data_IF_355175904275
#
_entry.id   IF_355175904275
#
_cell.length_a   1.000
_cell.length_b   1.000
_cell.length_c   1.000
_cell.angle_alpha   90.00
_cell.angle_beta   90.00
_cell.angle_gamma   90.00
#
_symmetry.space_group_name_H-M   'P 1'
#
loop_
_entity.id
_entity.type
_entity.pdbx_description
1 polymer ?
#
# COMPACT_ATOMS: atom_id res chain seq x y z
N UNK A 1 63.98 -53.96 81.48
CA UNK A 1 64.91 -52.83 81.06
C UNK A 1 64.66 -52.16 79.70
N UNK A 2 65.44 -50.53 79.65
CA UNK A 2 65.12 -49.50 79.13
C UNK A 2 63.88 -48.84 78.49
N UNK A 3 63.86 -47.49 78.65
CA UNK A 3 64.43 -46.48 78.03
C UNK A 3 63.25 -45.96 76.85
N UNK A 4 62.95 -44.61 76.66
CA UNK A 4 63.50 -43.28 77.20
C UNK A 4 62.61 -42.54 75.69
N UNK A 5 62.19 -41.06 76.65
CA UNK A 5 62.43 -39.85 76.06
C UNK A 5 62.06 -39.38 74.86
N UNK A 6 61.08 -38.49 74.51
CA UNK A 6 60.58 -37.54 73.80
C UNK A 6 62.19 -37.05 72.92
N UNK A 7 62.36 -36.09 71.99
CA UNK A 7 61.65 -34.35 71.95
C UNK A 7 62.11 -34.11 70.14
N UNK A 8 61.43 -32.88 69.99
CA UNK A 8 61.45 -31.75 69.44
C UNK A 8 62.54 -31.92 68.13
N UNK A 9 62.92 -30.90 67.31
CA UNK A 9 62.94 -28.75 67.24
C UNK A 9 62.18 -28.36 65.96
N UNK A 10 61.68 -27.80 65.76
CA UNK A 10 61.80 -26.07 65.93
C UNK A 10 62.56 -25.13 64.91
N UNK A 11 62.11 -24.29 64.32
CA UNK A 11 62.56 -22.79 63.53
C UNK A 11 61.29 -22.10 63.22
N UNK A 12 60.56 -21.01 63.79
CA UNK A 12 60.97 -20.26 64.27
C UNK A 12 61.77 -19.18 62.70
N UNK A 13 60.38 -17.86 62.53
CA UNK A 13 60.75 -16.82 62.35
C UNK A 13 59.92 -15.84 61.51
N UNK A 14 58.94 -14.51 62.01
CA UNK A 14 59.17 -13.68 61.35
C UNK A 14 57.64 -13.34 60.31
N UNK A 15 57.25 -11.76 60.75
CA UNK A 15 56.68 -11.02 60.30
C UNK A 15 56.65 -10.44 58.51
N UNK A 16 55.91 -9.85 58.00
CA UNK A 16 55.50 -8.46 57.94
C UNK A 16 54.70 -7.91 56.87
N UNK A 17 53.81 -6.81 57.10
CA UNK A 17 52.55 -5.93 56.54
C UNK A 17 53.64 -5.20 55.20
N UNK A 18 52.92 -4.94 54.67
CA UNK A 18 52.38 -3.62 53.17
C UNK A 18 51.68 -3.88 52.52
N UNK A 19 50.88 -2.77 51.96
CA UNK A 19 49.80 -2.73 50.99
C UNK A 19 50.65 -1.99 49.50
N UNK A 20 49.86 -2.32 48.36
CA UNK A 20 49.82 -1.19 47.09
C UNK A 20 47.94 -1.65 46.22
N UNK A 21 47.16 -0.93 46.33
CA UNK A 21 46.16 -0.61 45.62
C UNK A 21 46.87 -0.89 43.93
N UNK A 22 45.90 -1.46 43.49
CA UNK A 22 45.56 -0.91 41.98
C UNK A 22 44.65 -1.42 41.49
N UNK A 23 43.78 -0.64 40.55
CA UNK A 23 42.05 -0.40 40.38
C UNK A 23 42.62 -1.75 39.28
N UNK A 24 41.02 -2.32 38.91
CA UNK A 24 40.67 -2.94 37.99
C UNK A 24 39.24 -2.83 37.16
N UNK A 25 38.68 -2.12 36.42
CA UNK A 25 37.51 -2.06 36.05
C UNK A 25 36.52 -2.77 35.77
N UNK A 26 35.42 -2.55 36.26
CA UNK A 26 34.17 -3.38 36.26
C UNK A 26 33.50 -3.52 35.18
N UNK A 27 33.81 -4.67 34.32
CA UNK A 27 32.78 -5.16 33.26
C UNK A 27 31.27 -5.24 33.88
N UNK A 28 30.76 -4.80 34.14
CA UNK A 28 29.46 -5.08 33.57
C UNK A 28 28.68 -5.75 32.97
N UNK A 29 28.23 -6.83 33.28
CA UNK A 29 27.69 -7.82 32.28
C UNK A 29 26.25 -7.12 32.40
N UNK A 30 26.28 -5.80 31.17
CA UNK A 30 24.93 -5.35 30.68
C UNK A 30 24.09 -6.84 29.96
N UNK A 31 23.04 -7.37 31.01
CA UNK A 31 22.08 -8.05 29.84
C UNK A 31 20.94 -7.42 29.09
N UNK A 32 21.47 -7.57 27.56
CA UNK A 32 21.03 -7.13 26.77
C UNK A 32 19.87 -8.31 26.06
N UNK A 33 19.05 -8.61 27.10
CA UNK A 33 17.98 -9.10 27.03
C UNK A 33 16.81 -7.82 26.94
N UNK A 34 16.51 -6.60 26.67
CA UNK A 34 15.69 -6.03 26.75
C UNK A 34 14.34 -6.97 26.36
N UNK A 35 13.46 -6.68 27.19
CA UNK A 35 11.65 -7.13 26.98
C UNK A 35 11.49 -6.69 25.33
N UNK A 36 11.38 -7.69 24.31
CA UNK A 36 10.45 -7.67 23.37
C UNK A 36 9.28 -7.11 23.95
N UNK A 37 8.64 -6.30 24.24
CA UNK A 37 7.13 -6.29 24.39
C UNK A 37 6.27 -6.40 23.21
N UNK A 38 6.06 -7.41 22.92
CA UNK A 38 4.89 -7.43 21.64
C UNK A 38 4.38 -6.24 21.59
N UNK A 39 4.62 -5.43 20.46
CA UNK A 39 3.75 -4.34 19.92
C UNK A 39 2.42 -4.61 19.74
N UNK A 40 1.97 -3.08 19.96
CA UNK A 40 -0.13 -3.81 19.78
C UNK A 40 -0.38 -4.06 18.55
N UNK A 41 -1.42 -4.64 18.32
CA UNK A 41 -1.83 -4.84 17.58
C UNK A 41 -2.15 -3.64 16.81
N UNK A 42 -2.39 -3.68 14.76
CA UNK A 42 -2.50 -1.67 14.25
C UNK A 42 -1.90 -0.94 14.87
N UNK A 43 -0.34 -1.44 15.28
CA UNK A 43 0.49 -0.38 15.17
C UNK A 43 1.46 -0.82 14.39
N UNK A 44 2.31 0.35 13.84
CA UNK A 44 3.41 -0.14 13.05
C UNK A 44 4.54 -0.60 13.18
N UNK A 45 4.52 -1.00 14.10
CA UNK A 45 6.14 -1.91 15.37
C UNK A 45 5.17 -3.54 15.01
N UNK A 46 3.52 -3.89 15.46
CA UNK A 46 3.29 -5.11 14.98
C UNK A 46 3.59 -5.70 13.63
N UNK A 47 2.78 -4.50 12.57
CA UNK A 47 3.50 -4.69 11.60
C UNK A 47 4.57 -5.30 10.65
N UNK A 48 6.00 -4.94 11.74
CA UNK A 48 6.91 -4.63 11.32
C UNK A 48 7.57 -5.84 11.82
N UNK A 49 7.37 -6.48 12.85
CA UNK A 49 7.52 -7.45 13.21
C UNK A 49 6.92 -8.86 13.08
N UNK A 50 5.78 -8.95 12.64
CA UNK A 50 4.85 -10.12 11.41
C UNK A 50 5.56 -9.72 10.26
N UNK A 51 5.50 -9.28 9.16
CA UNK A 51 6.40 -8.99 8.04
C UNK A 51 7.49 -9.17 8.34
N UNK A 52 8.28 -9.30 8.88
CA UNK A 52 9.85 -9.52 8.88
C UNK A 52 10.06 -10.71 9.54
N UNK A 53 8.83 -11.65 10.19
CA UNK A 53 8.80 -13.27 10.01
C UNK A 53 8.68 -13.91 8.92
N UNK A 54 7.80 -12.99 7.85
CA UNK A 54 7.27 -13.89 6.66
C UNK A 54 8.37 -13.16 5.79
N UNK A 55 8.98 -12.21 5.96
CA UNK A 55 10.01 -11.17 4.88
C UNK A 55 11.54 -10.88 5.25
N UNK A 56 12.12 -11.63 5.28
CA UNK A 56 13.45 -11.41 6.16
C UNK A 56 14.46 -10.52 5.02
N UNK A 57 14.39 -10.40 4.04
CA UNK A 57 14.15 -8.83 3.10
C UNK A 57 13.33 -7.74 2.98
N UNK A 58 12.73 -7.65 3.84
CA UNK A 58 11.88 -6.75 4.15
C UNK A 58 12.47 -5.64 4.35
N UNK A 59 12.37 -4.35 3.44
CA UNK A 59 12.73 -3.22 3.37
C UNK A 59 11.89 -1.92 4.44
N UNK A 60 12.85 -0.88 5.24
CA UNK A 60 11.85 -0.30 5.99
C UNK A 60 12.49 1.27 5.62
N UNK A 61 12.07 2.31 4.61
CA UNK A 61 12.16 3.12 4.65
C UNK A 61 11.82 4.60 5.76
N UNK A 62 12.65 5.29 6.21
CA UNK A 62 12.49 6.14 6.99
C UNK A 62 12.91 7.57 6.80
N UNK A 63 12.04 8.29 7.62
CA UNK A 63 12.79 10.33 7.74
C UNK A 63 13.49 10.08 8.60
N UNK A 64 14.36 11.14 8.19
CA UNK A 64 15.34 11.61 9.04
C UNK A 64 15.40 11.73 10.85
N UNK A 65 14.12 11.77 11.21
CA UNK A 65 13.77 11.82 12.50
C UNK A 65 13.76 10.05 12.95
N UNK A 66 12.76 9.15 12.23
CA UNK A 66 12.51 7.53 12.16
C UNK A 66 10.65 7.99 12.42
N UNK A 67 10.33 8.84 12.31
CA UNK A 67 8.92 9.08 12.77
C UNK A 67 8.50 8.35 11.52
N UNK A 68 8.21 8.99 10.02
CA UNK A 68 8.00 8.86 9.00
C UNK A 68 8.45 7.70 8.59
N UNK A 69 7.78 6.11 8.34
CA UNK A 69 8.16 5.04 7.96
C UNK A 69 7.22 4.33 7.07
N UNK A 70 8.13 3.68 6.43
CA UNK A 70 7.17 2.35 5.04
C UNK A 70 7.78 1.56 5.21
N UNK A 71 7.17 0.20 5.39
CA UNK A 71 7.21 -1.19 5.04
C UNK A 71 7.07 -1.54 3.64
N UNK A 72 8.38 -1.85 2.80
CA UNK A 72 8.54 -2.65 1.31
C UNK A 72 8.41 -3.88 1.07
N UNK A 73 8.60 -4.42 0.15
CA UNK A 73 8.74 -5.97 0.20
C UNK A 73 8.60 -6.50 -1.57
N UNK A 74 10.08 -6.33 -1.59
CA UNK A 74 10.10 -6.76 -3.16
C UNK A 74 9.54 -8.35 -3.32
N UNK A 75 9.45 -9.22 -1.83
CA UNK A 75 9.02 -10.54 -2.05
C UNK A 75 7.61 -10.63 -2.18
N UNK A 76 7.25 -9.54 -1.79
CA UNK A 76 5.52 -9.27 -2.31
C UNK A 76 5.39 -8.49 -3.14
N UNK A 77 5.88 -9.16 -4.41
CA UNK A 77 5.81 -7.55 -5.47
C UNK A 77 5.96 -6.19 -5.69
N UNK A 78 7.11 -5.81 -4.32
CA UNK A 78 6.98 -4.35 -4.79
C UNK A 78 5.91 -3.33 -4.20
N UNK A 79 5.48 -4.26 -3.01
CA UNK A 79 3.89 -3.80 -2.50
C UNK A 79 4.74 -2.69 -1.24
N UNK A 80 4.06 -1.44 -1.20
CA UNK A 80 3.92 -0.66 0.12
C UNK A 80 2.95 -1.43 1.27
N UNK A 81 3.61 -2.41 2.38
CA UNK A 81 2.60 -3.18 3.49
C UNK A 81 1.91 -1.70 4.33
N UNK A 82 2.74 -1.22 4.11
CA UNK A 82 1.99 -0.06 5.26
C UNK A 82 3.16 1.14 5.79
N UNK A 83 2.36 2.59 5.85
CA UNK A 83 3.34 3.26 6.39
C UNK A 83 2.87 3.53 8.02
N UNK A 84 3.50 4.88 8.39
CA UNK A 84 3.19 5.34 10.04
C UNK A 84 3.75 7.02 9.96
N UNK A 85 3.33 8.04 10.55
CA UNK A 85 3.34 8.98 11.21
C UNK A 85 4.11 9.28 12.23
N UNK A 86 4.69 8.02 13.36
CA UNK A 86 4.44 7.90 14.90
C UNK A 86 5.43 7.03 14.81
N UNK A 87 6.15 6.38 14.19
CA UNK A 87 7.26 5.83 14.34
C UNK A 87 6.79 4.19 14.78
N UNK A 88 7.31 3.81 15.79
CA UNK A 88 6.83 1.85 15.94
C UNK A 88 5.52 1.86 16.57
N UNK A 89 4.96 2.83 17.50
CA UNK A 89 3.92 3.15 18.24
C UNK A 89 2.73 3.61 17.44
N UNK A 90 3.10 4.37 16.48
CA UNK A 90 2.04 4.56 15.59
C UNK A 90 1.26 3.76 14.78
N UNK A 91 0.00 4.85 14.35
CA UNK A 91 -1.22 3.11 13.56
C UNK A 91 -0.17 2.96 12.27
N UNK A 92 -0.55 1.98 11.85
CA UNK A 92 -0.28 1.17 10.68
C UNK A 92 -1.56 1.67 10.13
N UNK A 93 -1.36 1.95 8.40
CA UNK A 93 -2.06 3.04 7.94
C UNK A 93 -2.89 1.73 6.67
N UNK A 94 -1.42 1.01 6.39
CA UNK A 94 -2.53 -0.07 5.38
C UNK A 94 -3.30 -1.31 5.60
N UNK A 95 -3.83 -1.94 4.90
CA UNK A 95 -4.51 -3.30 5.51
C UNK A 95 -3.56 -4.57 4.94
N UNK A 96 -3.33 -5.25 6.02
CA UNK A 96 -2.60 -6.23 5.85
C UNK A 96 -3.31 -7.50 6.29
N UNK A 97 -3.67 -8.37 5.41
CA UNK A 97 -4.49 -9.45 5.45
C UNK A 97 -3.12 -11.11 6.52
N UNK A 98 -3.31 -11.01 7.48
CA UNK A 98 -2.37 -11.79 8.40
C UNK A 98 -2.44 -13.36 7.89
N UNK A 99 -3.90 -13.16 7.97
CA UNK A 99 -4.42 -15.03 7.52
C UNK A 99 -3.78 -15.56 6.12
N UNK A 100 -3.58 -14.72 5.02
CA UNK A 100 -3.25 -14.96 3.76
C UNK A 100 -1.52 -15.40 3.36
N UNK A 101 -0.80 -15.07 4.79
CA UNK A 101 0.28 -15.62 4.87
C UNK A 101 0.95 -16.81 5.29
N UNK A 102 -0.45 -17.22 5.85
CA UNK A 102 -0.26 -18.67 7.10
C UNK A 102 -1.37 -19.79 5.94
N UNK A 103 -1.91 -19.36 5.08
CA UNK A 103 -2.59 -19.95 4.02
C UNK A 103 -1.83 -20.75 2.80
N UNK A 104 -2.22 -21.70 2.12
CA UNK A 104 -1.95 -22.56 1.36
C UNK A 104 -1.79 -21.38 -0.18
N UNK A 105 -1.01 -21.32 -1.01
CA UNK A 105 -0.87 -20.50 -2.13
C UNK A 105 -2.65 -20.99 -3.19
N UNK A 106 -3.47 -19.71 -3.18
CA UNK A 106 -4.55 -19.70 -3.53
C UNK A 106 -4.17 -19.73 -4.95
N UNK A 107 -4.73 -20.54 -5.91
CA UNK A 107 -5.22 -20.49 -7.43
C UNK A 107 -5.28 -19.21 -7.80
N UNK A 108 -6.53 -18.59 -7.46
CA UNK A 108 -6.64 -17.49 -8.30
C UNK A 108 -5.69 -15.84 -7.81
N UNK A 109 -5.46 -15.99 -6.97
CA UNK A 109 -5.12 -14.67 -6.15
C UNK A 109 -4.97 -14.75 -4.58
N UNK A 110 -3.41 -14.47 -4.19
CA UNK A 110 -2.70 -14.64 -2.90
C UNK A 110 -3.34 -13.17 -1.94
N UNK A 111 -3.91 -13.13 -1.15
CA UNK A 111 -4.61 -11.63 -1.04
C UNK A 111 -4.03 -10.70 0.24
N UNK A 112 -2.72 -10.65 0.28
CA UNK A 112 -1.40 -10.24 1.41
C UNK A 112 -2.17 -8.76 1.65
N UNK A 113 -3.03 -8.15 1.09
CA UNK A 113 -2.97 -6.68 1.20
C UNK A 113 -2.09 -5.63 0.86
N UNK A 114 -1.98 -4.50 1.55
CA UNK A 114 -1.01 -3.37 1.02
C UNK A 114 -1.15 -2.44 0.82
N UNK A 115 -0.83 -1.28 1.55
CA UNK A 115 -1.26 -0.10 1.42
C UNK A 115 -1.43 1.14 0.29
N UNK A 116 0.14 0.24 -0.94
CA UNK A 116 0.14 0.30 -2.05
C UNK A 116 0.56 0.04 -3.41
N UNK A 117 -0.25 -1.15 -3.93
CA UNK A 117 0.01 -2.41 -4.60
C UNK A 117 0.03 -2.49 -6.04
N UNK A 118 0.95 -2.41 -6.50
CA UNK A 118 1.02 -2.43 -8.29
C UNK A 118 0.50 -3.62 -8.76
N UNK A 119 -0.64 -3.29 -9.74
CA UNK A 119 -1.43 -4.25 -10.65
C UNK A 119 -1.29 -4.05 -11.95
N UNK A 120 -1.60 -4.93 -12.79
CA UNK A 120 -1.65 -4.68 -14.75
C UNK A 120 -3.33 -4.91 -14.50
N UNK A 121 -3.64 -3.95 -16.05
CA UNK A 121 -4.89 -4.46 -16.03
C UNK A 121 -4.78 -4.55 -18.00
N UNK A 122 -5.91 -4.98 -18.73
CA UNK A 122 -7.18 -5.47 -18.65
C UNK A 122 -7.32 -6.64 -17.39
N UNK A 123 -8.33 -6.47 -16.35
CA UNK A 123 -8.56 -7.84 -15.77
C UNK A 123 -9.70 -9.02 -16.61
N UNK A 124 -10.55 -8.07 -17.36
CA UNK A 124 -11.68 -8.87 -18.06
C UNK A 124 -11.07 -8.36 -19.69
N UNK A 125 -12.65 -7.62 -20.46
CA UNK A 125 -12.20 -7.83 -21.84
C UNK A 125 -11.41 -8.66 -22.98
N UNK A 126 -11.85 -8.10 -24.17
CA UNK A 126 -11.06 -9.10 -24.99
C UNK A 126 -9.44 -8.82 -24.80
N UNK A 127 -9.22 -8.18 -24.33
CA UNK A 127 -7.92 -8.05 -23.90
C UNK A 127 -7.34 -8.48 -22.59
N UNK A 128 -7.74 -9.06 -21.74
CA UNK A 128 -7.37 -9.64 -20.59
C UNK A 128 -6.09 -10.44 -20.51
N UNK A 129 -5.52 -9.75 -19.29
CA UNK A 129 -4.48 -10.86 -18.79
C UNK A 129 -4.90 -12.08 -17.68
N UNK A 130 -6.25 -12.05 -17.17
CA UNK A 130 -6.47 -13.01 -16.29
C UNK A 130 -7.05 -13.86 -16.57
N UNK A 131 -7.75 -14.07 -17.55
CA UNK A 131 -8.05 -15.22 -18.81
C UNK A 131 -7.46 -15.92 -19.73
N UNK A 132 -7.40 -17.10 -19.47
CA UNK A 132 -7.20 -18.05 -20.98
C UNK A 132 -7.76 -18.08 -22.06
N UNK A 133 -7.19 -17.83 -23.45
CA UNK A 133 -8.05 -17.39 -24.68
C UNK A 133 -8.83 -18.78 -24.51
N UNK A 134 -10.50 -18.15 -24.86
CA UNK A 134 -11.58 -19.00 -25.24
C UNK A 134 -12.47 -19.45 -24.14
N UNK A 135 -11.73 -19.29 -22.74
CA UNK A 135 -12.37 -19.30 -21.46
C UNK A 135 -13.95 -18.89 -21.18
N UNK A 136 -14.43 -18.66 -20.26
CA UNK A 136 -15.74 -17.98 -19.83
C UNK A 136 -15.14 -17.12 -18.67
N UNK A 137 -15.71 -15.80 -18.65
CA UNK A 137 -14.96 -14.81 -18.02
C UNK A 137 -15.96 -14.88 -16.53
N UNK A 138 -15.41 -16.03 -15.78
CA UNK A 138 -15.97 -16.22 -14.68
C UNK A 138 -14.90 -16.45 -13.36
N UNK A 139 -15.26 -16.52 -12.17
CA UNK A 139 -14.55 -16.80 -11.31
C UNK A 139 -13.66 -18.04 -11.29
N UNK A 140 -13.98 -19.08 -11.35
CA UNK A 140 -13.56 -20.45 -11.04
C UNK A 140 -12.05 -20.27 -12.73
N UNK A 141 -12.25 -19.27 -13.57
CA UNK A 141 -11.43 -19.23 -14.78
C UNK A 141 -10.67 -17.88 -14.85
N UNK A 142 -10.75 -17.31 -13.76
CA UNK A 142 -9.98 -16.30 -13.63
C UNK A 142 -8.82 -16.11 -12.06
N UNK A 143 -7.79 -15.66 -13.01
CA UNK A 143 -6.39 -16.51 -12.38
C UNK A 143 -4.96 -14.69 -12.20
N UNK A 144 -4.50 -14.64 -11.32
CA UNK A 144 -4.20 -13.51 -11.04
C UNK A 144 -2.56 -13.69 -12.53
N UNK A 145 -2.08 -13.09 -12.81
CA UNK A 145 -0.92 -13.02 -13.40
C UNK A 145 0.45 -13.32 -12.42
N UNK A 146 1.11 -14.31 -12.36
CA UNK A 146 2.09 -14.47 -11.03
C UNK A 146 3.02 -13.53 -10.80
N UNK A 147 3.66 -12.59 -11.85
CA UNK A 147 4.18 -11.10 -11.76
C UNK A 147 3.49 -10.22 -10.81
N UNK A 148 2.36 -10.41 -10.52
CA UNK A 148 1.56 -9.13 -9.74
C UNK A 148 1.11 -9.99 -8.51
N UNK A 149 1.57 -11.59 -8.24
CA UNK A 149 0.95 -12.10 -7.33
C UNK A 149 2.19 -13.10 -6.21
N UNK A 150 2.30 -13.92 -6.93
CA UNK A 150 3.14 -14.64 -6.26
C UNK A 150 4.76 -14.67 -6.41
N UNK A 151 5.06 -14.16 -7.26
CA UNK A 151 6.71 -14.06 -7.86
C UNK A 151 7.46 -12.71 -7.16
N UNK A 152 8.67 -12.98 -6.49
CA UNK A 152 9.47 -11.75 -6.30
C UNK A 152 9.72 -11.01 -7.12
N UNK A 153 10.43 -9.42 -6.96
CA UNK A 153 10.60 -9.04 -7.88
C UNK A 153 12.35 -8.83 -7.64
N UNK A 154 12.73 -7.99 -7.84
CA UNK A 154 14.41 -7.49 -7.78
C UNK A 154 14.62 -5.96 -7.27
N UNK A 155 15.43 -5.90 -6.48
CA UNK A 155 16.02 -4.82 -5.61
C UNK A 155 16.74 -4.32 -6.75
N UNK A 156 17.19 -3.30 -7.30
CA UNK A 156 17.91 -2.69 -7.90
C UNK A 156 18.75 -1.50 -6.88
N UNK A 157 18.31 -0.72 -6.60
CA UNK A 157 19.23 -0.15 -5.57
C UNK A 157 17.77 0.20 -3.89
N UNK A 158 18.87 0.71 -2.95
CA UNK A 158 17.91 1.04 -1.80
C UNK A 158 18.83 2.07 -0.99
N UNK A 159 17.92 3.21 -0.62
CA UNK A 159 19.04 3.64 0.50
C UNK A 159 17.89 3.86 1.87
N UNK A 160 18.03 4.97 2.94
CA UNK A 160 16.83 5.02 3.94
C UNK A 160 15.92 5.68 3.86
N UNK A 161 15.32 6.55 2.61
CA UNK A 161 14.20 7.05 2.15
C UNK A 161 13.83 6.30 0.87
N UNK A 162 14.51 5.40 0.04
CA UNK A 162 13.50 4.82 -1.52
C UNK A 162 14.58 3.41 -1.34
N UNK A 163 13.67 3.08 -2.52
CA UNK A 163 13.85 1.50 -3.16
C UNK A 163 13.56 1.38 -4.65
N UNK A 164 14.46 0.97 -5.04
CA UNK A 164 13.70 0.90 -6.61
C UNK A 164 13.93 -0.65 -7.27
N UNK A 165 12.96 -1.25 -7.50
CA UNK A 165 12.40 -2.63 -7.82
C UNK A 165 12.43 -2.34 -9.24
N UNK A 166 12.37 -4.08 -9.92
CA UNK A 166 12.11 -4.37 -11.36
C UNK A 166 11.99 -5.86 -11.41
N UNK A 167 10.64 -5.86 -12.33
CA UNK A 167 10.30 -7.36 -12.57
C UNK A 167 10.10 -7.53 -14.28
N UNK A 168 11.15 -8.56 -14.82
CA UNK A 168 10.27 -8.89 -15.84
C UNK A 168 9.10 -10.29 -16.16
N UNK A 169 8.25 -9.83 -17.12
CA UNK A 169 7.61 -11.10 -17.31
C UNK A 169 7.18 -10.90 -18.73
N UNK A 170 6.31 -11.85 -18.97
CA UNK A 170 5.71 -12.29 -20.25
C UNK A 170 4.10 -12.12 -19.71
N UNK A 171 2.81 -11.61 -20.13
CA UNK A 171 1.73 -11.65 -20.10
C UNK A 171 0.60 -12.73 -21.44
N UNK A 172 0.16 -13.44 -21.73
CA UNK A 172 -0.86 -13.93 -22.83
C UNK A 172 -1.98 -13.40 -22.58
N UNK A 173 -2.20 -12.80 -23.15
CA UNK A 173 -3.76 -11.77 -23.15
C UNK A 173 -4.78 -12.69 -23.69
N UNK A 174 -6.05 -12.93 -23.60
CA UNK A 174 -7.05 -13.03 -24.05
C UNK A 174 -7.46 -13.61 -25.42
N UNK A 175 -6.67 -12.57 -26.26
CA UNK A 175 -6.89 -12.60 -27.65
C UNK A 175 -5.59 -13.08 -28.33
N UNK A 176 -4.56 -14.12 -27.68
CA UNK A 176 -3.78 -14.65 -28.05
C UNK A 176 -2.55 -14.03 -28.28
N UNK A 177 -2.45 -12.66 -27.68
CA UNK A 177 -1.17 -11.86 -27.97
C UNK A 177 -0.06 -11.97 -26.45
N UNK A 178 1.06 -12.82 -27.02
CA UNK A 178 2.44 -12.79 -25.94
C UNK A 178 2.50 -11.34 -25.69
N UNK A 179 2.92 -10.71 -24.49
CA UNK A 179 3.52 -9.44 -24.11
C UNK A 179 4.57 -9.56 -23.47
N UNK A 180 5.95 -8.97 -23.78
CA UNK A 180 7.08 -9.42 -22.80
C UNK A 180 7.28 -7.51 -22.36
N UNK A 181 7.07 -7.96 -21.12
CA UNK A 181 7.28 -6.60 -20.60
C UNK A 181 8.40 -6.61 -19.65
N UNK A 182 8.79 -5.19 -19.10
CA UNK A 182 9.73 -5.26 -17.89
C UNK A 182 8.97 -3.93 -16.92
N UNK A 183 8.69 -4.01 -15.95
CA UNK A 183 8.16 -3.30 -14.88
C UNK A 183 9.39 -2.78 -13.52
N UNK A 184 9.04 -1.32 -13.93
CA UNK A 184 10.10 -0.64 -12.76
C UNK A 184 9.22 -0.25 -12.07
N UNK A 185 9.10 -0.01 -10.38
CA UNK A 185 8.87 0.77 -9.41
C UNK A 185 9.81 1.42 -8.62
N UNK A 186 9.89 2.81 -8.31
CA UNK A 186 10.69 3.45 -7.36
C UNK A 186 9.85 4.09 -6.57
N UNK A 187 9.64 3.64 -5.23
CA UNK A 187 9.43 3.65 -4.12
C UNK A 187 10.33 4.97 -3.14
N UNK A 188 9.16 5.93 -2.95
CA UNK A 188 10.40 7.23 -2.17
C UNK A 188 9.61 7.65 -0.88
N UNK A 189 9.82 7.85 0.53
CA UNK A 189 9.33 8.18 1.44
C UNK A 189 9.88 10.02 1.28
N UNK A 190 8.55 10.60 1.31
CA UNK A 190 8.83 11.98 1.40
C UNK A 190 9.09 12.94 2.77
N UNK A 191 10.29 13.99 2.65
CA UNK A 191 9.86 15.01 3.53
C UNK A 191 8.91 15.19 3.93
N UNK A 192 8.80 16.06 5.04
CA UNK A 192 7.38 17.04 5.06
C UNK A 192 7.08 18.30 4.50
N UNK A 193 8.40 18.84 4.03
CA UNK A 193 8.46 19.96 2.80
C UNK A 193 7.71 19.48 1.52
N UNK A 194 8.25 18.69 1.12
CA UNK A 194 7.75 18.09 -0.08
C UNK A 194 6.42 17.62 -0.01
N UNK A 195 5.81 17.16 0.87
CA UNK A 195 4.72 16.67 0.94
C UNK A 195 3.57 17.70 1.17
N UNK A 196 4.08 18.88 2.00
CA UNK A 196 3.22 20.86 1.72
C UNK A 196 3.69 21.28 0.86
N UNK A 197 4.79 21.16 -0.43
CA UNK A 197 4.43 21.35 -1.30
C UNK A 197 3.61 20.84 -2.34
N UNK A 198 3.73 19.68 -2.46
CA UNK A 198 3.31 18.92 -3.61
C UNK A 198 1.36 18.92 -3.59
N UNK A 199 1.02 19.49 -1.99
CA UNK A 199 -0.21 19.38 -1.97
C UNK A 199 -0.71 21.09 -1.34
N UNK A 200 0.01 21.81 -2.10
CA UNK A 200 0.42 23.63 -1.90
C UNK A 200 -0.58 23.78 0.05
N UNK A 201 -0.15 22.86 0.77
CA UNK A 201 -0.54 23.43 2.44
C UNK A 201 0.51 23.43 2.91
N UNK A 202 -0.05 24.12 4.37
CA UNK A 202 0.64 23.62 5.80
C UNK A 202 0.29 23.23 6.74
N UNK A 203 1.01 21.69 7.20
CA UNK A 203 0.89 20.78 7.92
C UNK A 203 0.91 21.36 9.51
N UNK A 204 0.16 22.24 10.21
CA UNK A 204 0.23 22.43 11.59
C UNK A 204 1.18 22.06 12.39
N UNK A 205 2.29 22.52 13.35
CA UNK A 205 2.78 22.13 14.44
C UNK A 205 2.19 20.59 15.15
N UNK A 206 1.07 20.45 15.10
CA UNK A 206 0.08 19.37 15.61
C UNK A 206 -0.22 18.48 15.17
N UNK A 207 0.27 18.05 14.08
CA UNK A 207 -0.03 17.51 12.61
C UNK A 207 0.73 16.28 12.40
N UNK A 208 0.90 15.22 12.82
CA UNK A 208 1.88 14.03 11.99
C UNK A 208 1.22 13.84 10.85
N UNK A 209 2.76 13.59 9.83
CA UNK A 209 2.15 13.23 8.54
C UNK A 209 3.29 12.62 8.01
N UNK A 210 2.88 11.49 7.18
CA UNK A 210 4.00 10.61 6.21
C UNK A 210 2.84 10.65 5.22
N UNK A 211 4.31 10.32 4.12
CA UNK A 211 3.85 9.74 2.38
C UNK A 211 4.58 10.07 1.32
N UNK A 212 4.18 8.99 0.67
CA UNK A 212 5.14 8.87 -0.33
C UNK A 212 5.15 8.58 -1.62
N UNK A 213 5.77 8.55 -2.89
CA UNK A 213 5.35 8.10 -4.03
C UNK A 213 5.69 6.72 -4.13
N UNK A 214 5.19 6.87 -5.41
CA UNK A 214 5.11 5.19 -6.24
C UNK A 214 5.50 6.01 -7.46
N UNK A 215 6.63 5.99 -8.49
CA UNK A 215 6.87 6.02 -10.03
C UNK A 215 7.16 4.80 -10.66
N UNK A 216 5.72 4.27 -11.40
CA UNK A 216 5.84 2.80 -11.89
C UNK A 216 6.06 3.55 -13.19
N UNK A 217 6.68 2.42 -14.10
CA UNK A 217 7.20 2.21 -15.44
C UNK A 217 7.14 1.25 -16.07
N UNK A 218 6.35 0.94 -17.08
CA UNK A 218 6.12 -0.21 -17.88
C UNK A 218 6.39 -0.12 -19.09
N UNK A 219 7.40 -1.13 -19.62
CA UNK A 219 8.17 -1.48 -20.88
C UNK A 219 7.96 -2.12 -21.85
N UNK A 220 8.01 -2.00 -22.94
CA UNK A 220 7.65 -2.91 -24.05
C UNK A 220 9.17 -3.87 -24.17
N UNK A 221 9.41 -5.04 -24.02
CA UNK A 221 10.54 -5.49 -24.03
C UNK A 221 10.31 -6.53 -25.16
N UNK A 222 9.25 -7.01 -26.21
CA UNK A 222 9.11 -7.69 -26.59
C UNK A 222 9.57 -6.89 -28.06
N UNK A 223 9.23 -7.78 -29.36
CA UNK A 223 9.54 -7.49 -30.57
C UNK A 223 8.63 -6.83 -31.27
N UNK A 224 7.72 -6.83 -30.84
CA UNK A 224 5.96 -6.38 -31.68
C UNK A 224 5.60 -5.02 -30.60
N UNK A 225 4.92 -4.17 -31.00
CA UNK A 225 4.20 -3.30 -30.92
C UNK A 225 2.87 -3.55 -30.43
N UNK A 226 2.29 -3.09 -29.15
CA UNK A 226 1.31 -3.48 -28.67
C UNK A 226 0.14 -2.35 -29.08
N UNK A 227 -0.88 -2.33 -29.47
CA UNK A 227 -1.90 -1.50 -30.09
C UNK A 227 -3.20 -2.00 -29.86
N UNK A 228 -4.08 -1.03 -30.23
CA UNK A 228 -5.58 -1.16 -30.04
C UNK A 228 -6.19 -2.61 -30.69
N UNK A 229 -5.36 -2.98 -31.46
CA UNK A 229 -5.83 -4.57 -32.58
C UNK A 229 -5.39 -5.58 -31.66
N UNK A 230 -4.09 -5.45 -30.91
CA UNK A 230 -3.68 -7.17 -30.59
C UNK A 230 -3.43 -6.88 -29.11
N UNK A 231 -4.28 -5.36 -28.35
CA UNK A 231 -4.38 -5.43 -26.90
C UNK A 231 -2.61 -4.85 -26.11
N UNK A 232 -2.83 -3.86 -25.26
CA UNK A 232 -1.87 -3.42 -24.18
C UNK A 232 -2.12 -4.08 -22.81
N UNK A 233 -1.86 -3.61 -22.07
CA UNK A 233 -1.66 -3.32 -20.48
C UNK A 233 -1.81 -2.23 -20.22
N UNK A 234 -2.43 -1.76 -18.87
CA UNK A 234 -2.34 -0.72 -18.28
C UNK A 234 -1.72 -0.90 -16.67
N UNK A 235 -0.98 -0.14 -16.35
CA UNK A 235 -0.66 0.14 -14.72
C UNK A 235 -1.82 0.46 -14.10
N UNK A 236 -2.19 -0.46 -13.08
CA UNK A 236 -3.23 0.12 -11.94
C UNK A 236 -2.36 -0.03 -10.73
N UNK A 237 -3.18 0.75 -9.96
CA UNK A 237 -1.91 1.31 -8.53
C UNK A 237 -3.54 1.19 -7.19
N UNK A 238 -3.01 0.37 -6.17
CA UNK A 238 -4.40 -0.52 -5.79
C UNK A 238 -4.15 0.21 -4.29
N UNK A 239 -5.07 1.06 -3.30
CA UNK A 239 -4.11 1.45 -2.14
C UNK A 239 -5.29 0.90 -0.98
N UNK A 240 -4.74 -0.24 -0.49
CA UNK A 240 -5.63 -1.13 0.74
C UNK A 240 -5.41 -0.36 1.75
N UNK A 241 -6.83 0.25 2.26
CA UNK A 241 -6.58 1.30 3.86
C UNK A 241 -7.99 0.26 4.72
N UNK A 242 -7.44 0.30 5.95
CA UNK A 242 -8.51 -0.62 7.51
C UNK A 242 -9.38 0.66 7.30
N UNK A 243 -10.69 0.44 7.19
CA UNK A 243 -11.82 1.14 7.67
C UNK A 243 -12.28 1.36 8.97
N UNK A 244 -12.92 2.66 9.30
CA UNK A 244 -13.54 2.23 10.36
C UNK A 244 -15.33 3.15 10.14
N UNK A 245 -16.05 2.56 10.63
CA UNK A 245 -17.69 2.74 11.31
C UNK A 245 -17.92 3.96 10.32
N UNK A 246 -16.98 5.33 10.11
CA UNK A 246 -17.18 6.26 10.22
C UNK A 246 -16.33 7.11 8.48
N UNK A 247 -15.63 5.84 7.82
CA UNK A 247 -14.79 6.39 7.37
C UNK A 247 -15.38 6.62 5.80
N UNK A 248 -15.14 7.67 5.39
CA UNK A 248 -15.73 7.86 3.92
C UNK A 248 -14.85 8.29 2.78
N UNK A 249 -14.54 8.16 1.59
CA UNK A 249 -14.18 8.08 0.77
C UNK A 249 -14.39 9.98 -0.06
N UNK A 250 -13.71 9.96 -0.77
CA UNK A 250 -14.12 11.81 -1.49
C UNK A 250 -13.26 11.35 -2.79
N UNK A 251 -14.21 11.76 -4.11
CA UNK A 251 -13.85 11.37 -5.38
C UNK A 251 -14.31 12.99 -5.61
N UNK A 252 -13.13 13.80 -5.88
CA UNK A 252 -13.60 15.08 -6.68
C UNK A 252 -13.75 14.89 -8.25
N UNK A 253 -14.67 15.15 -8.67
CA UNK A 253 -14.74 15.03 -10.08
C UNK A 253 -15.21 16.52 -11.04
N UNK A 254 -15.13 16.42 -12.11
CA UNK A 254 -15.58 17.41 -13.22
C UNK A 254 -16.70 17.71 -13.47
N UNK A 255 -17.77 18.09 -13.25
CA UNK A 255 -19.12 18.15 -13.74
C UNK A 255 -19.39 18.39 -14.76
N UNK A 256 -18.30 19.43 -15.59
CA UNK A 256 -19.08 20.08 -16.84
C UNK A 256 -18.53 18.70 -18.22
N UNK A 257 -18.15 18.08 -17.94
CA UNK A 257 -17.75 16.57 -18.53
C UNK A 257 -18.87 15.92 -19.62
N UNK A 258 -18.83 15.45 -20.24
CA UNK A 258 -20.11 14.63 -20.56
C UNK A 258 -20.30 13.09 -20.17
N UNK A 259 -21.39 12.37 -20.16
CA UNK A 259 -21.26 10.82 -19.60
C UNK A 259 -22.32 11.08 -18.26
N UNK A 260 -21.99 9.51 -17.92
CA UNK A 260 -22.32 9.32 -16.28
C UNK A 260 -21.24 10.03 -15.68
N UNK A 261 -22.00 10.11 -14.79
CA UNK A 261 -20.68 10.78 -13.51
C UNK A 261 -19.58 9.42 -13.08
N UNK A 262 -19.88 8.42 -12.82
CA UNK A 262 -19.31 7.39 -12.22
C UNK A 262 -19.85 5.69 -12.71
N UNK A 263 -19.20 4.99 -12.90
CA UNK A 263 -20.13 3.54 -12.93
C UNK A 263 -19.90 3.39 -11.79
N UNK A 264 -21.10 2.54 -11.41
CA UNK A 264 -21.20 2.46 -9.88
C UNK A 264 -22.32 1.01 -9.49
N UNK A 265 -21.84 0.13 -10.69
CA UNK A 265 -22.37 -1.01 -10.59
C UNK A 265 -22.01 -2.34 -11.35
N UNK A 266 -20.39 -2.60 -10.74
CA UNK A 266 -19.41 -3.65 -11.24
C UNK A 266 -19.89 -4.88 -10.34
N UNK A 267 -20.74 -4.62 -9.16
CA UNK A 267 -20.95 -6.12 -8.23
C UNK A 267 -22.26 -5.71 -7.90
N UNK A 268 -23.53 -5.41 -8.91
CA UNK A 268 -24.42 -4.47 -8.51
C UNK A 268 -24.44 -2.83 -8.47
N UNK A 269 -25.65 -2.27 -7.87
CA UNK A 269 -25.62 -1.05 -8.32
C UNK A 269 -25.66 -0.66 -6.47
N UNK A 270 -24.66 0.19 -6.44
CA UNK A 270 -23.98 0.93 -4.99
C UNK A 270 -25.56 1.46 -3.84
N UNK A 271 -25.90 0.85 -3.05
CA UNK A 271 -27.17 1.39 -1.99
C UNK A 271 -27.08 3.41 -2.38
N UNK A 272 -28.01 3.85 -2.71
CA UNK A 272 -28.05 5.27 -2.45
C UNK A 272 -27.87 6.19 -0.89
N UNK A 273 -27.80 5.28 -0.02
CA UNK A 273 -27.58 5.57 1.20
C UNK A 273 -26.11 5.23 1.73
N UNK A 274 -25.47 4.88 0.70
CA UNK A 274 -23.82 4.34 0.85
C UNK A 274 -22.74 5.41 -0.08
N UNK A 275 -23.67 6.50 -1.23
CA UNK A 275 -23.27 7.12 -1.94
C UNK A 275 -24.20 8.29 -2.34
N UNK A 276 -23.23 9.71 -2.43
CA UNK A 276 -23.58 11.07 -2.32
C UNK A 276 -22.90 11.63 -3.80
N UNK A 277 -23.51 12.48 -4.21
CA UNK A 277 -23.11 13.09 -5.15
C UNK A 277 -23.40 15.09 -4.81
N UNK A 278 -22.29 15.66 -4.64
CA UNK A 278 -22.70 16.75 -4.15
C UNK A 278 -21.68 17.92 -4.76
N UNK A 279 -22.18 18.96 -5.61
CA UNK A 279 -20.85 19.70 -5.59
C UNK A 279 -19.56 19.72 -6.75
N UNK A 280 -20.18 18.74 -7.34
CA UNK A 280 -18.60 18.04 -8.15
C UNK A 280 -17.77 17.45 -7.19
N UNK A 281 -18.43 16.64 -6.58
CA UNK A 281 -17.64 15.67 -5.12
C UNK A 281 -18.75 14.62 -4.98
N UNK A 282 -17.84 13.34 -5.07
CA UNK A 282 -18.36 11.94 -5.26
C UNK A 282 -18.05 11.65 -3.39
N UNK A 283 -18.88 11.22 -2.52
CA UNK A 283 -18.79 10.41 -1.39
C UNK A 283 -19.04 9.28 -1.13
N UNK A 284 -18.76 8.01 -1.08
CA UNK A 284 -18.52 6.88 -0.40
C UNK A 284 -18.27 6.02 0.47
N UNK A 285 -19.13 5.52 0.93
CA UNK A 285 -18.98 4.77 2.29
C UNK A 285 -18.53 3.77 2.15
N UNK A 286 -17.24 3.57 3.19
CA UNK A 286 -15.99 3.37 3.07
C UNK A 286 -15.69 1.90 4.63
N UNK A 287 -17.57 1.16 5.18
CA UNK A 287 -17.28 1.16 6.84
C UNK A 287 -17.00 -0.30 6.66
N UNK A 288 -16.35 -0.73 5.35
CA UNK A 288 -16.14 -2.27 5.65
C UNK A 288 -17.43 -3.50 5.78
N UNK A 289 -18.92 -2.60 5.62
CA UNK A 289 -19.97 -3.76 5.94
C UNK A 289 -20.85 -4.20 4.38
N UNK A 290 -20.60 -3.45 3.41
CA UNK A 290 -20.93 -3.51 1.99
C UNK A 290 -20.56 -3.76 1.00
N UNK A 291 -20.17 -4.36 0.45
CA UNK A 291 -19.50 -4.07 -1.38
C UNK A 291 -19.93 -3.48 -2.39
N UNK A 292 -18.94 -2.91 -2.73
CA UNK A 292 -19.06 -1.59 -3.46
C UNK A 292 -18.05 -0.68 -3.94
N UNK A 293 -18.23 -1.07 -5.70
CA UNK A 293 -17.25 -0.46 -6.40
C UNK A 293 -17.71 0.30 -7.80
N UNK A 294 -16.81 1.43 -7.51
CA UNK A 294 -17.04 3.06 -8.27
C UNK A 294 -15.93 3.19 -9.33
N UNK A 295 -16.01 3.60 -10.67
CA UNK A 295 -15.36 4.16 -11.39
C UNK A 295 -15.46 5.62 -11.84
N UNK A 296 -14.70 6.75 -12.00
CA UNK A 296 -14.75 7.83 -12.68
C UNK A 296 -14.03 7.68 -14.06
N UNK A 297 -14.51 8.11 -15.68
CA UNK A 297 -13.80 8.17 -16.65
C UNK A 297 -12.81 9.18 -16.50
N UNK A 298 -11.47 8.86 -17.53
CA UNK A 298 -10.82 9.78 -17.52
C UNK A 298 -11.22 11.65 -17.96
N UNK A 299 -12.48 11.58 -18.69
CA UNK A 299 -13.19 12.96 -18.97
C UNK A 299 -13.64 13.61 -17.24
N UNK A 300 -14.28 12.77 -16.55
CA UNK A 300 -14.72 12.79 -15.10
C UNK A 300 -13.40 13.04 -14.25
N UNK A 301 -13.05 12.14 -14.24
CA UNK A 301 -11.86 12.17 -13.16
C UNK A 301 -10.92 13.67 -12.69
N UNK A 302 -10.74 14.18 -11.45
CA UNK A 302 -9.49 14.62 -11.40
C UNK A 302 -8.43 14.44 -10.78
N UNK A 303 -7.02 14.79 -11.07
CA UNK A 303 -5.97 13.53 -10.45
C UNK A 303 -5.76 14.02 -8.86
N UNK A 304 -7.04 13.56 -8.22
CA UNK A 304 -7.01 13.73 -6.76
C UNK A 304 -7.86 12.58 -5.85
N UNK A 305 -8.06 12.15 -5.19
CA UNK A 305 -9.02 11.46 -4.02
C UNK A 305 -8.10 11.17 -2.61
N UNK A 306 -9.53 10.90 -2.14
CA UNK A 306 -8.83 10.71 -0.16
C UNK A 306 -9.85 10.63 0.29
N UNK A 307 -9.51 10.29 1.69
CA UNK A 307 -10.71 9.74 3.06
C UNK A 307 -10.39 10.17 3.95
N UNK A 308 -11.79 10.11 4.83
CA UNK A 308 -11.36 10.66 6.49
C UNK A 308 -12.14 9.13 7.32
N UNK A 309 -11.39 9.49 8.12
CA UNK A 309 -11.64 8.55 9.06
C UNK A 309 -11.70 9.24 10.35
N UNK A 310 -13.18 10.03 10.99
CA UNK A 310 -13.29 10.50 12.05
C UNK A 310 -13.03 9.75 13.24
N UNK A 311 -13.00 8.32 13.34
CA UNK A 311 -12.71 7.41 14.43
C UNK A 311 -10.82 7.44 15.00
N UNK A 312 -10.42 7.51 13.94
CA UNK A 312 -8.93 7.73 13.81
C UNK A 312 -8.66 8.78 13.56
N UNK A 313 -8.74 9.90 13.56
CA UNK A 313 -8.95 11.48 13.29
C UNK A 313 -7.20 10.97 12.08
N UNK A 314 -8.07 10.45 10.82
CA UNK A 314 -6.99 10.51 9.69
C UNK A 314 -7.52 10.91 8.50
N UNK A 315 -7.30 11.83 8.30
CA UNK A 315 -7.52 12.52 6.46
C UNK A 315 -5.61 11.51 5.88
N UNK A 316 -6.18 10.53 4.70
CA UNK A 316 -5.84 10.34 3.80
C UNK A 316 -6.00 11.19 2.44
N UNK A 317 -4.65 11.55 1.67
CA UNK A 317 -4.89 11.85 0.39
C UNK A 317 -4.42 10.80 -0.25
N UNK A 318 -4.33 10.68 -1.72
CA UNK A 318 -3.90 10.43 -2.63
C UNK A 318 -4.28 11.51 -3.82
N UNK A 319 -2.92 11.38 -5.44
CA UNK A 319 -2.59 12.21 -6.02
C UNK A 319 -2.01 11.24 -6.95
N UNK A 320 -2.45 11.39 -8.34
CA UNK A 320 -2.06 10.49 -9.27
C UNK A 320 -2.54 11.25 -10.55
N UNK A 321 -1.26 10.65 -11.43
CA UNK A 321 -2.12 11.19 -13.11
C UNK A 321 -3.11 10.62 -13.84
N UNK A 322 -3.18 11.68 -14.80
CA UNK A 322 -4.87 11.28 -15.29
C UNK A 322 -4.84 11.89 -16.51
N UNK A 323 -4.76 11.37 -17.68
CA UNK A 323 -4.78 11.74 -19.12
C UNK A 323 -6.08 11.66 -19.89
N UNK A 324 -6.84 13.44 -19.53
CA UNK A 324 -8.17 12.94 -19.81
C UNK A 324 -8.78 12.82 -21.37
N UNK A 325 -7.43 12.32 -22.31
CA UNK A 325 -7.81 12.81 -23.79
C UNK A 325 -6.95 11.19 -24.12
N UNK A 326 -6.54 10.44 -23.87
CA UNK A 326 -6.24 9.35 -23.50
C UNK A 326 -7.11 7.72 -23.57
N UNK A 327 -6.81 6.80 -24.15
CA UNK A 327 -7.79 5.89 -24.73
C UNK A 327 -7.40 4.68 -22.56
N UNK A 328 -8.79 4.02 -22.40
CA UNK A 328 -8.42 3.89 -20.70
C UNK A 328 -9.19 2.40 -21.13
N UNK A 329 -8.70 1.51 -20.32
CA UNK A 329 -9.08 0.16 -20.62
C UNK A 329 -10.13 -0.76 -20.31
N UNK A 330 -11.55 -0.78 -20.39
CA UNK A 330 -12.53 -1.95 -19.76
C UNK A 330 -11.55 -3.05 -18.87
N UNK A 331 -12.69 -2.95 -17.47
CA UNK A 331 -11.88 -3.47 -16.65
C UNK A 331 -12.80 -4.72 -16.09
N UNK A 332 -13.89 -4.48 -17.10
CA UNK A 332 -14.96 -5.21 -16.57
C UNK A 332 -14.96 -6.95 -17.34
N UNK A 333 -15.81 -8.16 -16.62
CA UNK A 333 -15.29 -9.60 -17.11
C UNK A 333 -16.22 -9.56 -17.95
N UNK A 334 -16.48 -8.94 -18.81
CA UNK A 334 -17.08 -9.44 -20.24
C UNK A 334 -16.48 -8.49 -21.52
N UNK A 335 -16.78 -9.74 -22.96
CA UNK A 335 -15.92 -9.42 -23.83
C UNK A 335 -16.98 -8.27 -25.07
N UNK A 336 -18.80 -8.49 -24.27
CA UNK A 336 -19.65 -7.91 -24.84
C UNK A 336 -19.18 -6.20 -24.82
N UNK A 337 -18.60 -5.56 -24.35
CA UNK A 337 -18.15 -4.08 -23.95
C UNK A 337 -17.27 -3.80 -24.70
N UNK A 338 -16.99 -2.65 -25.00
CA UNK A 338 -15.94 -1.47 -25.42
C UNK A 338 -14.63 -1.81 -25.06
N UNK A 339 -13.47 -3.03 -25.22
CA UNK A 339 -12.16 -3.24 -24.64
C UNK A 339 -11.50 -1.75 -24.27
N UNK A 340 -11.64 -0.64 -25.11
CA UNK A 340 -11.30 0.87 -25.11
C UNK A 340 -11.92 1.65 -24.24
N UNK A 341 -12.34 1.23 -23.08
CA UNK A 341 -13.57 2.61 -22.42
C UNK A 341 -13.45 2.33 -20.85
N UNK A 342 -12.62 1.95 -20.53
CA UNK A 342 -12.56 2.43 -19.08
C UNK A 342 -12.57 3.54 -17.98
N UNK A 343 -12.22 3.05 -17.02
CA UNK A 343 -12.13 4.21 -15.95
C UNK A 343 -10.81 4.44 -15.53
N UNK A 344 -10.39 6.02 -14.91
CA UNK A 344 -9.16 6.08 -14.61
C UNK A 344 -9.38 6.23 -12.66
N UNK A 345 -9.98 6.16 -12.52
CA UNK A 345 -10.27 6.19 -10.93
C UNK A 345 -11.13 5.19 -10.26
N UNK A 346 -11.15 4.45 -9.04
CA UNK A 346 -11.53 4.02 -8.75
C UNK A 346 -11.58 3.95 -7.25
N UNK A 347 -12.84 3.67 -6.65
CA UNK A 347 -12.60 3.51 -5.34
C UNK A 347 -13.79 1.89 -5.03
N UNK A 348 -13.44 1.87 -3.85
CA UNK A 348 -14.09 -0.01 -3.17
C UNK A 348 -13.55 0.15 -1.81
N UNK A 349 -15.07 -0.31 -1.79
CA UNK A 349 -15.42 -1.10 0.07
C UNK A 349 -15.38 -2.60 -0.30
N UNK A 350 -14.78 -2.95 0.59
CA UNK A 350 -14.86 -4.28 1.03
C UNK A 350 -16.06 -4.63 1.70
N UNK A 351 -17.09 -5.54 1.75
CA UNK A 351 -18.51 -6.15 2.85
C UNK A 351 -18.40 -7.31 2.19
N UNK A 352 -19.40 -7.96 3.09
CA UNK A 352 -19.49 -9.56 3.10
C UNK A 352 -20.43 -10.00 1.69
N UNK A 353 -19.84 -11.07 1.07
CA UNK A 353 -20.58 -11.73 0.11
C UNK A 353 -21.86 -12.32 0.73
N UNK A 354 -22.94 -12.83 -0.54
CA UNK A 354 -23.91 -13.49 -0.57
C UNK A 354 -24.29 -14.47 0.84
N UNK A 355 -22.75 -14.90 0.65
CA UNK A 355 -22.91 -16.40 1.86
C UNK A 355 -21.90 -16.14 2.72
N UNK A 356 -22.31 -15.17 3.01
CA UNK A 356 -21.34 -13.80 4.46
C UNK A 356 -19.80 -13.69 4.51
N UNK A 357 -19.37 -14.78 3.33
CA UNK A 357 -17.91 -15.06 3.31
C UNK A 357 -17.34 -13.34 3.16
N UNK A 358 -15.88 -13.21 3.22
CA UNK A 358 -15.03 -11.44 3.48
C UNK A 358 -14.22 -11.74 3.76
N UNK A 359 -13.05 -10.98 2.59
CA UNK A 359 -11.90 -10.64 2.54
C UNK A 359 -11.14 -10.23 3.63
N UNK A 360 -11.88 -8.53 3.18
CA UNK A 360 -11.35 -7.72 4.49
C UNK A 360 -11.96 -7.79 5.85
N UNK A 361 -12.23 -6.57 6.54
CA UNK A 361 -12.39 -5.57 5.80
C UNK A 361 -11.49 -4.57 5.17
N UNK A 362 -11.44 -4.02 3.92
CA UNK A 362 -10.52 -2.97 3.72
C UNK A 362 -11.46 -2.03 2.34
N UNK A 363 -11.29 -0.52 2.48
CA UNK A 363 -11.04 0.07 1.10
C UNK A 363 -10.31 0.34 0.47
N UNK A 364 -10.05 0.65 -0.95
CA UNK A 364 -9.71 1.25 -2.14
C UNK A 364 -9.74 2.46 -2.42
N UNK A 365 -8.72 3.47 -2.56
CA UNK A 365 -8.26 4.17 -3.95
C UNK A 365 -7.43 3.72 -4.87
N UNK A 366 -8.02 3.89 -5.88
CA UNK A 366 -7.38 3.32 -7.49
C UNK A 366 -7.00 4.25 -8.03
N UNK A 367 -5.98 4.18 -8.87
CA UNK A 367 -5.43 4.93 -10.02
C UNK A 367 -5.28 4.06 -10.90
N UNK A 368 -5.43 4.65 -12.45
CA UNK A 368 -5.48 3.73 -13.68
C UNK A 368 -4.51 4.69 -14.41
N UNK A 369 -3.31 4.08 -15.42
CA UNK A 369 -2.93 4.59 -16.59
C UNK A 369 -3.73 4.55 -17.89
N UNK A 370 -3.35 5.50 -18.33
CA UNK A 370 -3.76 4.61 -20.24
C UNK A 370 -3.38 3.49 -20.26
N UNK A 371 -3.94 2.56 -21.28
CA UNK A 371 -3.45 1.65 -22.52
C UNK A 371 -1.92 1.99 -22.73
N UNK A 372 -1.05 1.20 -22.71
CA UNK A 372 0.35 1.51 -23.28
C UNK A 372 0.51 0.79 -24.42
N UNK A 373 0.37 1.27 -25.33
CA UNK A 373 0.05 1.33 -26.85
C UNK A 373 1.91 1.60 -26.89
N UNK A 374 2.62 0.79 -27.00
CA UNK A 374 4.29 0.80 -27.02
C UNK A 374 4.70 0.18 -27.93
N UNK A 375 5.55 0.67 -29.13
CA UNK A 375 6.31 0.13 -29.85
C UNK A 375 7.45 -0.94 -28.85
N UNK A 376 8.45 -1.44 -29.61
CA UNK A 376 10.01 -2.23 -28.65
C UNK A 376 10.28 -0.93 -28.17
N UNK A 377 10.72 -1.83 -26.87
CA UNK A 377 11.69 -0.08 -26.12
C UNK A 377 10.88 0.81 -25.49
N UNK A 378 9.62 1.11 -25.86
CA UNK A 378 8.70 2.05 -25.52
C UNK A 378 8.84 1.98 -24.04
N UNK A 379 8.47 3.40 -23.51
CA UNK A 379 7.92 2.91 -21.79
C UNK A 379 6.98 4.13 -21.18
N UNK A 380 5.74 3.39 -20.67
CA UNK A 380 5.08 3.97 -19.90
C UNK A 380 5.32 4.50 -18.59
N UNK A 381 4.87 5.49 -18.02
CA UNK A 381 4.82 5.81 -16.46
C UNK A 381 3.65 6.22 -16.35
N UNK A 382 3.42 5.95 -14.88
CA UNK A 382 2.54 6.32 -14.01
C UNK A 382 2.95 6.75 -12.89
N UNK A 383 2.28 8.11 -11.83
CA UNK A 383 3.05 8.39 -10.98
C UNK A 383 1.34 8.28 -9.96
N UNK A 384 1.85 7.53 -8.62
CA UNK A 384 0.92 7.91 -7.58
C UNK A 384 1.36 8.05 -6.27
N UNK A 385 1.03 9.07 -5.43
CA UNK A 385 1.01 9.71 -3.59
C UNK A 385 -0.13 9.33 -2.85
N UNK A 386 0.57 8.94 -1.86
CA UNK A 386 -0.12 8.35 -0.81
C UNK A 386 0.11 9.77 0.64
N UNK A 387 -0.95 10.46 1.00
CA UNK A 387 -0.47 10.90 2.04
C UNK A 387 -1.65 10.44 3.55
N UNK A 388 -0.69 10.42 4.31
CA UNK A 388 -1.55 10.51 6.02
C UNK A 388 -1.50 11.35 6.63
N UNK A 389 -2.26 12.44 7.37
CA UNK A 389 -2.27 13.30 8.23
C UNK A 389 -3.35 12.58 9.05
N UNK A 390 -2.43 12.19 10.74
CA UNK A 390 -3.42 12.35 11.78
C UNK A 390 -3.15 13.73 13.24
N UNK A 391 -4.29 14.58 13.46
CA UNK A 391 -4.13 15.68 14.48
C UNK A 391 -5.85 15.72 14.48
N UNK A 392 -5.92 17.16 14.95
CA UNK A 392 -7.18 17.93 15.23
C UNK A 392 -7.60 18.15 14.16
N UNK A 393 -9.16 18.09 14.16
CA UNK A 393 -10.34 18.32 13.03
C UNK A 393 -9.77 19.45 12.04
N UNK A 394 -10.20 20.65 13.09
CA UNK A 394 -9.23 22.37 12.59
C UNK A 394 -8.31 21.80 11.58
N UNK A 395 -7.33 21.45 11.69
CA UNK A 395 -6.08 21.36 10.91
C UNK A 395 -6.16 20.02 9.92
N UNK A 396 -6.58 19.46 10.46
CA UNK A 396 -7.04 18.26 8.97
C UNK A 396 -7.96 19.06 7.76
N UNK A 397 -9.18 19.60 8.52
CA UNK A 397 -9.69 20.35 8.02
C UNK A 397 -9.52 21.63 6.44
N UNK A 398 -8.86 22.06 7.10
CA UNK A 398 -7.68 23.40 5.95
C UNK A 398 -7.47 22.52 5.14
N UNK A 399 -6.25 20.76 5.07
CA UNK A 399 -5.83 20.43 4.44
C UNK A 399 -6.79 19.34 3.65
N UNK A 400 -8.43 19.17 3.92
CA UNK A 400 -8.96 18.88 3.51
C UNK A 400 -9.61 19.78 1.79
N UNK A 401 -9.93 20.98 2.78
CA UNK A 401 -10.93 22.16 1.98
C UNK A 401 -10.00 22.27 0.58
N UNK A 402 -8.73 22.67 1.09
CA UNK A 402 -7.48 23.38 -0.19
C UNK A 402 -7.40 22.37 -0.93
N UNK A 403 -6.91 20.49 -0.67
CA UNK A 403 -6.90 19.34 -1.93
C UNK A 403 -7.86 19.13 -2.26
N UNK A 404 -8.79 18.46 -1.32
CA UNK A 404 -10.36 17.71 -1.98
C UNK A 404 -11.63 19.21 -2.20
N UNK A 405 -11.26 20.24 -2.00
CA UNK A 405 -12.35 20.78 -2.16
C UNK A 405 -13.53 20.62 -1.12
N UNK A 406 -13.08 19.68 0.19
CA UNK A 406 -14.48 19.95 1.35
C UNK A 406 -14.42 19.67 2.86
N UNK A 407 -14.85 20.14 3.33
CA UNK A 407 -14.59 19.93 4.93
C UNK A 407 -14.99 18.57 5.20
N UNK A 408 -14.41 18.19 6.13
CA UNK A 408 -14.16 17.30 6.81
C UNK A 408 -15.73 16.88 7.61
N UNK A 409 -16.61 18.11 8.37
CA UNK A 409 -17.97 17.80 8.46
C UNK A 409 -18.73 17.69 7.18
N UNK A 410 -18.41 17.99 6.15
CA UNK A 410 -19.32 17.33 4.91
C UNK A 410 -18.76 16.24 4.74
N UNK A 411 -18.41 15.31 4.83
CA UNK A 411 -17.56 13.70 4.56
C UNK A 411 -18.58 13.26 6.37
N UNK A 412 -18.32 13.69 7.58
CA UNK A 412 -19.18 13.20 8.44
C UNK A 412 -21.05 13.09 8.35
N UNK A 413 -21.24 14.13 8.14
CA UNK A 413 -22.70 14.44 7.67
C UNK A 413 -23.55 13.90 6.27
N UNK A 414 -22.24 13.59 5.71
CA UNK A 414 -22.78 12.68 3.91
C UNK A 414 -23.94 11.36 4.28
N UNK A 415 -23.80 11.00 5.28
CA UNK A 415 -24.42 9.83 5.47
C UNK A 415 -25.09 9.92 6.76
N UNK A 416 -25.36 10.53 7.97
CA UNK A 416 -25.83 10.94 9.04
C UNK A 416 -27.61 11.49 8.04
N UNK A 417 -28.23 10.20 9.14
CA UNK A 417 -30.07 10.55 9.15
C UNK A 417 -29.83 11.67 9.59
#
# INVERSE_FOLDING_TARGET
MANRFLPKKTVVLLLLALSFQACQPSEKKETQQAEAAHAEAGTFGYDLDFLRSKDDSLIVLKDEQGVGQVLVSAKYQGKVFTSTADGLHGRSFGWINYEAFDAEPDPHMNAYGGENRFWLGPEGGRFSLFFKPGTDMVFSNWVTPPAIDTEPWHVVSSSSDRVSLTKKTELLNYAGTLLKASIKRDIRLLSLAEIEQQLGVKAGGNVKAVGFSTDNALSNVGEQPWTSQTGAPCIWILDMFNPSPGTVIVLPYKEQAAGKVATTDYFGEIPEDRILYNAGVLYFKADGKARGKLGLSPERAKPVAGSYDPTNRVLTITTFDVNSTATYLNQEWTTAKDPLKGDAVNAYNDGPLEDGSQMGPFYEIESVSPAAFLKPNQTLTHQHHVFHFVGEAEALNNISEKVLGVKLQQMEEAFRK
#
